data_IF_699328201396
#
_entry.id   IF_699328201396
#
_cell.length_a   1.000
_cell.length_b   1.000
_cell.length_c   1.000
_cell.angle_alpha   90.00
_cell.angle_beta   90.00
_cell.angle_gamma   90.00
#
_symmetry.space_group_name_H-M   'P 1'
#
loop_
_entity.id
_entity.type
_entity.pdbx_description
1 polymer ?
#
# COMPACT_ATOMS: atom_id res chain seq x y z
N UNK A 1 -0.35 6.84 -4.72
CA UNK A 1 0.08 8.37 -4.99
C UNK A 1 0.64 8.75 -3.98
N UNK A 2 1.80 9.15 -4.16
CA UNK A 2 2.77 10.10 -2.84
C UNK A 2 2.85 10.84 -2.48
N UNK A 3 2.94 10.90 -1.25
CA UNK A 3 2.57 12.76 -0.71
C UNK A 3 3.10 13.43 -1.28
N UNK A 4 2.73 14.62 -1.80
CA UNK A 4 4.02 15.44 -2.69
C UNK A 4 4.13 16.84 -1.50
N UNK A 5 3.81 17.06 -0.76
CA UNK A 5 4.37 17.61 0.48
C UNK A 5 6.32 17.04 1.12
N UNK A 6 6.46 15.55 0.94
CA UNK A 6 8.13 14.96 1.22
C UNK A 6 8.74 15.78 0.05
N UNK A 7 10.08 16.39 0.51
CA UNK A 7 11.59 16.51 0.17
C UNK A 7 11.22 15.12 -0.92
N UNK A 8 12.36 15.16 -1.88
CA UNK A 8 12.66 14.39 -2.97
C UNK A 8 14.19 13.65 -2.31
N UNK A 9 14.36 13.89 -1.35
CA UNK A 9 15.12 13.49 -0.50
C UNK A 9 14.76 12.36 0.87
N UNK A 10 13.49 12.87 1.01
CA UNK A 10 12.73 11.75 2.40
C UNK A 10 11.62 11.10 1.15
N UNK A 11 11.85 11.25 0.14
CA UNK A 11 11.02 11.06 -0.82
C UNK A 11 11.68 9.07 -1.28
N UNK A 12 13.21 9.37 -1.33
CA UNK A 12 13.75 8.66 -2.55
C UNK A 12 14.26 7.29 -1.08
N UNK A 13 14.34 8.25 0.16
CA UNK A 13 14.87 7.91 1.37
C UNK A 13 13.97 6.28 1.37
N UNK A 14 12.27 6.76 1.58
CA UNK A 14 11.59 5.45 1.71
C UNK A 14 11.40 5.16 1.05
N UNK A 15 10.94 5.03 -0.35
CA UNK A 15 11.48 4.18 -1.45
C UNK A 15 12.22 3.38 -1.59
N UNK A 16 13.65 3.83 -1.73
CA UNK A 16 14.90 2.60 -0.62
C UNK A 16 14.44 1.58 0.42
N UNK A 17 13.83 2.18 1.31
CA UNK A 17 13.69 1.24 2.68
C UNK A 17 12.15 0.46 1.69
N UNK A 18 11.61 0.98 1.75
CA UNK A 18 10.26 0.09 1.32
C UNK A 18 10.78 -1.04 -0.26
N UNK A 19 11.44 -0.96 -0.97
CA UNK A 19 11.89 -1.81 -1.80
C UNK A 19 12.95 -2.91 -0.89
N UNK A 20 13.84 -2.27 0.00
CA UNK A 20 14.40 -3.40 0.54
C UNK A 20 13.51 -4.19 1.27
N UNK A 21 12.57 -3.65 2.24
CA UNK A 21 11.70 -4.47 2.75
C UNK A 21 11.16 -5.66 2.25
N UNK A 22 10.84 -5.40 0.74
CA UNK A 22 10.14 -6.40 -0.05
C UNK A 22 11.06 -6.98 -0.44
N UNK A 23 12.47 -7.14 -0.66
CA UNK A 23 13.02 -8.31 -0.85
C UNK A 23 13.44 -9.23 0.32
N UNK A 24 13.23 -8.43 1.47
CA UNK A 24 13.33 -9.26 2.69
C UNK A 24 12.10 -9.85 3.19
N UNK A 25 10.70 -9.39 2.38
CA UNK A 25 9.93 -10.35 2.63
C UNK A 25 10.30 -11.74 1.58
N UNK A 26 10.57 -11.70 0.60
CA UNK A 26 10.52 -12.66 -0.60
C UNK A 26 11.67 -13.47 0.16
N UNK A 27 12.80 -12.84 1.16
CA UNK A 27 13.49 -13.64 0.97
C UNK A 27 13.15 -14.78 2.20
N UNK A 28 12.21 -13.70 3.44
CA UNK A 28 12.02 -14.88 4.44
C UNK A 28 11.04 -15.61 3.78
N UNK A 29 9.95 -15.35 2.78
CA UNK A 29 8.74 -16.81 2.45
C UNK A 29 9.88 -17.90 1.90
N UNK A 30 10.66 -17.45 0.94
CA UNK A 30 11.67 -18.65 0.80
C UNK A 30 12.39 -19.45 1.72
N UNK A 31 12.68 -19.04 2.92
CA UNK A 31 13.54 -19.77 4.36
C UNK A 31 12.43 -20.12 4.82
N UNK A 32 10.62 -19.96 4.47
CA UNK A 32 9.82 -20.07 6.23
C UNK A 32 10.45 -19.30 7.26
N UNK A 33 11.06 -18.13 7.24
CA UNK A 33 10.85 -17.55 8.64
C UNK A 33 9.86 -16.41 8.99
N UNK A 34 9.34 -16.99 10.08
CA UNK A 34 7.94 -15.91 9.84
C UNK A 34 8.36 -15.00 10.85
N UNK A 35 8.78 -14.56 11.66
CA UNK A 35 9.62 -13.42 12.26
C UNK A 35 10.46 -12.26 11.05
N UNK A 36 11.01 -12.49 10.44
CA UNK A 36 11.81 -11.94 9.47
C UNK A 36 10.43 -11.57 8.22
N UNK A 37 9.50 -12.55 8.13
CA UNK A 37 8.56 -11.84 7.37
C UNK A 37 7.53 -10.86 7.97
N UNK A 38 7.61 -11.28 9.43
CA UNK A 38 6.79 -10.54 10.38
C UNK A 38 7.31 -8.44 10.34
N UNK A 39 8.47 -8.71 10.30
CA UNK A 39 9.88 -7.54 10.52
C UNK A 39 9.32 -6.90 9.45
N UNK A 40 9.50 -7.80 8.26
CA UNK A 40 9.62 -7.08 6.77
C UNK A 40 7.92 -6.74 6.30
N UNK A 41 6.80 -7.05 7.03
CA UNK A 41 6.16 -6.33 6.68
C UNK A 41 5.72 -5.35 7.55
N UNK A 42 6.30 -4.99 8.53
CA UNK A 42 6.09 -3.97 9.67
C UNK A 42 6.46 -2.74 8.61
N UNK A 43 7.95 -2.78 8.31
CA UNK A 43 8.66 -1.89 7.49
C UNK A 43 7.56 -1.53 6.11
N UNK A 44 7.71 -2.47 5.13
CA UNK A 44 6.88 -2.15 4.16
C UNK A 44 5.70 -1.29 4.87
N UNK A 45 4.80 -1.55 5.72
CA UNK A 45 4.06 -0.66 6.47
C UNK A 45 4.31 0.67 6.55
N UNK A 46 5.44 0.62 7.14
CA UNK A 46 5.97 2.04 7.91
C UNK A 46 6.39 2.93 6.48
N UNK A 47 7.07 2.21 5.64
CA UNK A 47 7.64 2.92 4.37
C UNK A 47 6.19 3.46 3.55
N UNK A 48 5.55 3.06 3.44
CA UNK A 48 3.78 3.32 2.92
C UNK A 48 3.49 4.24 3.34
N UNK A 49 3.10 4.31 4.77
CA UNK A 49 2.46 5.52 5.81
C UNK A 49 3.40 6.75 5.38
N UNK A 50 4.75 6.54 5.25
CA UNK A 50 5.68 7.79 5.31
C UNK A 50 5.84 8.24 3.75
N UNK A 51 5.41 7.25 2.73
CA UNK A 51 5.33 8.05 1.03
C UNK A 51 3.76 8.61 1.71
N UNK A 52 3.15 8.44 2.40
CA UNK A 52 1.73 8.83 1.87
C UNK A 52 1.15 8.12 1.16
N UNK A 53 1.23 6.58 1.15
CA UNK A 53 0.25 5.29 0.52
C UNK A 53 -0.75 4.95 1.23
N UNK A 54 -0.59 5.25 2.83
CA UNK A 54 -1.54 4.88 3.49
C UNK A 54 -1.26 6.03 4.97
N UNK A 55 -2.54 6.97 4.76
CA UNK A 55 -2.43 7.67 5.84
C UNK A 55 -3.90 8.41 5.33
N UNK A 56 -4.37 9.49 5.58
CA UNK A 56 -5.14 10.38 5.34
C UNK A 56 -5.08 10.72 4.04
N UNK A 57 -5.76 10.60 3.16
CA UNK A 57 -5.75 11.05 1.13
C UNK A 57 -4.95 12.48 0.89
N UNK A 58 -4.11 12.49 0.61
CA UNK A 58 -3.59 13.85 0.10
C UNK A 58 -4.03 14.80 -0.97
N UNK A 59 -5.15 14.61 -1.33
CA UNK A 59 -6.15 15.18 -2.02
C UNK A 59 -7.18 16.39 -0.94
N UNK A 60 -7.36 17.60 -1.59
CA UNK A 60 -8.20 18.40 -0.42
C UNK A 60 -9.50 18.26 -0.94
N UNK A 61 -10.01 17.43 -1.90
CA UNK A 61 -11.69 17.53 -2.43
C UNK A 61 -12.56 16.64 -1.36
N UNK A 62 -12.08 16.21 -0.31
CA UNK A 62 -12.89 15.30 0.76
C UNK A 62 -13.30 14.39 -0.01
N UNK A 63 -12.65 13.85 -0.50
CA UNK A 63 -12.97 12.04 -1.35
C UNK A 63 -12.70 11.08 -0.13
N UNK A 64 -13.74 9.59 0.55
CA UNK A 64 -13.11 9.56 1.97
C UNK A 64 -12.50 8.47 1.22
N UNK A 65 -11.05 7.87 1.59
CA UNK A 65 -10.64 6.50 1.19
C UNK A 65 -11.02 5.70 1.52
N UNK A 66 -11.38 5.01 0.47
CA UNK A 66 -11.99 3.89 -0.17
C UNK A 66 -11.10 2.75 0.31
N UNK A 67 -9.22 2.53 0.67
CA UNK A 67 -8.74 1.87 0.99
C UNK A 67 -9.25 0.76 2.06
N UNK A 68 -9.32 -0.55 1.75
CA UNK A 68 -9.18 -1.47 2.00
C UNK A 68 -10.71 -1.98 2.67
N UNK A 69 -11.39 -0.78 1.98
CA UNK A 69 -12.80 -1.21 2.30
C UNK A 69 -13.16 -2.02 0.77
N UNK A 70 -14.52 -3.54 1.43
CA UNK A 70 -14.86 -4.02 0.20
C UNK A 70 -15.41 -3.71 -0.55
N UNK A 71 -15.19 -3.37 -1.39
CA UNK A 71 -16.02 -2.79 -3.02
C UNK A 71 -17.74 -2.42 -3.34
N UNK A 72 -17.70 -3.54 -2.79
CA UNK A 72 -19.39 -3.59 -2.28
C UNK A 72 -20.06 -2.05 -1.42
N UNK A 73 -19.28 -2.39 -0.36
CA UNK A 73 -19.49 -1.13 0.86
C UNK A 73 -18.71 0.13 -0.18
N UNK A 74 -18.30 0.60 -1.09
CA UNK A 74 -17.88 2.15 -1.47
C UNK A 74 -19.09 2.17 -2.57
N UNK A 75 -18.69 3.37 -3.10
CA UNK A 75 -19.99 4.10 -4.56
C UNK A 75 -19.21 2.94 -5.44
N UNK A 76 -18.41 2.58 -5.63
CA UNK A 76 -17.98 1.76 -7.23
C UNK A 76 -18.73 0.57 -6.84
N UNK A 77 -19.82 0.15 -5.77
CA UNK A 77 -20.17 -0.82 -6.30
C UNK A 77 -20.99 -1.25 -7.17
N UNK A 78 -21.78 -0.52 -7.66
CA UNK A 78 -22.36 -0.66 -9.01
C UNK A 78 -21.72 -0.92 -10.14
N UNK A 79 -20.64 -0.25 -10.48
CA UNK A 79 -19.96 -0.02 -11.37
C UNK A 79 -19.09 -1.15 -11.55
N UNK A 80 -18.52 -1.96 -10.16
CA UNK A 80 -18.09 -2.95 -10.08
C UNK A 80 -18.83 -4.91 -10.54
N UNK A 81 -20.07 -4.57 -9.96
CA UNK A 81 -21.45 -5.54 -10.41
C UNK A 81 -21.29 -5.38 -11.99
N UNK A 82 -21.51 -4.54 -12.45
CA UNK A 82 -21.57 -4.37 -14.26
C UNK A 82 -20.04 -4.91 -14.87
N UNK A 83 -19.15 -5.33 -14.22
CA UNK A 83 -18.08 -5.58 -14.92
C UNK A 83 -18.07 -6.99 -15.20
N UNK A 84 -17.78 -7.59 -16.90
CA UNK A 84 -17.85 -9.12 -17.31
C UNK A 84 -17.02 -9.62 -16.08
N UNK A 85 -17.43 -10.63 -15.38
CA UNK A 85 -17.27 -12.21 -14.77
C UNK A 85 -16.04 -12.57 -15.42
N UNK A 86 -14.56 -12.16 -14.98
CA UNK A 86 -13.45 -12.75 -16.04
C UNK A 86 -13.91 -14.65 -15.83
N UNK A 87 -13.66 -14.92 -17.08
CA UNK A 87 -13.67 -16.69 -17.10
C UNK A 87 -12.79 -17.06 -16.35
N UNK A 88 -12.92 -18.31 -15.80
CA UNK A 88 -12.36 -18.92 -14.93
C UNK A 88 -10.76 -19.72 -16.00
#
# INVERSE_FOLDING_TARGET
>A
MSNPALSDRERQHWVQVLMRARREMGDARLTQDMEAKKKARATVDEAKQALGERGPVWWDDGTPDYNRHLIRNTPYASWYEGLPQGKS
#
